data_IF_314638203024
#
_entry.id   IF_314638203024
#
_cell.length_a   1.000
_cell.length_b   1.000
_cell.length_c   1.000
_cell.angle_alpha   90.00
_cell.angle_beta   90.00
_cell.angle_gamma   90.00
#
_symmetry.space_group_name_H-M   'P 1'
#
loop_
_entity.id
_entity.type
_entity.pdbx_description
1 polymer ?
#
# COMPACT_ATOMS: atom_id res chain seq x y z
N UNK A 1 3.17 4.79 2.26
CA UNK A 1 2.16 3.61 2.85
C UNK A 1 1.21 3.43 4.10
N UNK A 2 0.64 4.62 4.22
CA UNK A 2 -0.03 4.81 5.72
C UNK A 2 -1.72 4.58 5.78
N UNK A 3 -2.20 3.67 4.62
CA UNK A 3 -3.77 3.50 4.68
C UNK A 3 -3.68 1.83 5.72
N UNK A 4 -2.27 1.24 6.01
CA UNK A 4 -2.21 0.46 6.53
C UNK A 4 -2.49 0.64 8.40
N UNK A 5 -2.16 1.66 8.57
CA UNK A 5 -2.36 2.45 9.64
C UNK A 5 -4.00 3.02 10.26
N UNK A 6 -4.54 3.32 9.15
CA UNK A 6 -5.77 3.69 9.14
C UNK A 6 -6.97 2.69 8.48
N UNK A 7 -7.84 3.51 7.21
CA UNK A 7 -8.50 2.34 6.57
C UNK A 7 -8.21 1.20 6.10
N UNK A 8 -7.19 0.80 5.95
CA UNK A 8 -6.82 -0.86 5.52
C UNK A 8 -5.82 -1.59 6.57
N UNK A 9 -6.05 -1.12 7.62
CA UNK A 9 -5.67 -1.58 8.97
C UNK A 9 -5.70 -3.02 9.10
N UNK A 10 -4.52 -3.88 9.24
CA UNK A 10 -4.23 -5.39 9.29
C UNK A 10 -5.31 -6.15 10.42
N UNK A 11 -5.62 -6.61 10.39
CA UNK A 11 -6.62 -7.49 11.73
C UNK A 11 -5.80 -8.30 12.04
N UNK A 12 -6.15 -7.98 13.76
CA UNK A 12 -4.92 -9.64 14.43
C UNK A 12 -6.02 -11.12 14.55
N UNK A 13 -5.59 -11.95 14.44
CA UNK A 13 -6.44 -13.25 14.58
C UNK A 13 -6.12 -14.04 15.89
N UNK A 14 -6.53 -15.06 16.25
CA UNK A 14 -6.37 -15.46 17.95
C UNK A 14 -5.37 -15.76 18.25
N UNK A 15 -4.75 -16.40 16.79
CA UNK A 15 -3.10 -16.99 17.19
C UNK A 15 -1.93 -15.93 17.36
N UNK A 16 -2.60 -14.58 17.20
CA UNK A 16 -1.67 -13.62 16.82
C UNK A 16 -1.11 -13.16 15.67
N UNK A 17 -1.36 -13.90 14.30
CA UNK A 17 -1.33 -13.37 13.29
C UNK A 17 -1.90 -12.05 12.56
N UNK A 18 -1.11 -11.68 11.88
CA UNK A 18 -1.38 -10.29 11.66
C UNK A 18 -2.35 -10.63 9.95
N UNK A 19 -3.58 -10.13 9.25
CA UNK A 19 -4.11 -10.37 8.43
C UNK A 19 -4.31 -9.24 7.61
N UNK A 20 -3.84 -9.35 6.71
CA UNK A 20 -3.75 -8.05 5.42
C UNK A 20 -4.90 -8.47 4.42
N UNK A 21 -6.03 -7.95 4.35
CA UNK A 21 -7.12 -7.96 3.82
C UNK A 21 -7.74 -7.15 2.87
N UNK A 22 -7.97 -7.74 1.10
CA UNK A 22 -8.21 -6.43 0.13
C UNK A 22 -8.75 -7.43 -0.66
N UNK A 23 -9.87 -6.81 -1.37
CA UNK A 23 -11.15 -7.10 -2.40
C UNK A 23 -10.08 -7.40 -3.73
N UNK A 24 -8.59 -7.73 -3.78
CA UNK A 24 -7.74 -7.83 -4.70
C UNK A 24 -7.25 -9.66 -4.62
N UNK A 25 -6.99 -9.91 -6.24
CA UNK A 25 -5.85 -11.04 -6.18
C UNK A 25 -4.79 -10.95 -5.55
N UNK A 26 -3.89 -12.04 -4.70
CA UNK A 26 -2.82 -12.10 -3.84
C UNK A 26 -1.41 -11.57 -5.11
N UNK A 27 -1.70 -11.78 -6.36
CA UNK A 27 -0.94 -11.93 -7.40
C UNK A 27 -0.91 -10.66 -7.98
N UNK A 28 -1.72 -9.32 -7.46
CA UNK A 28 -2.12 -8.33 -8.01
C UNK A 28 -1.15 -7.60 -7.55
N UNK A 29 0.05 -6.38 -8.25
CA UNK A 29 1.05 -5.83 -8.06
C UNK A 29 -0.04 -4.64 -7.82
N UNK A 30 0.41 -4.09 -6.86
CA UNK A 30 -0.06 -2.46 -5.68
C UNK A 30 1.28 -1.38 -6.27
N UNK A 31 0.83 -0.55 -6.81
CA UNK A 31 1.21 0.96 -6.67
C UNK A 31 1.69 1.36 -5.42
N UNK A 32 2.32 1.75 -4.75
CA UNK A 32 2.14 2.16 -3.54
C UNK A 32 3.00 3.04 -2.95
N UNK A 33 2.94 4.24 -2.48
CA UNK A 33 3.90 5.59 -2.17
C UNK A 33 3.78 6.26 -0.41
N UNK A 34 4.55 6.61 -0.26
CA UNK A 34 4.78 7.33 1.11
C UNK A 34 4.08 8.45 0.70
N UNK A 35 3.29 8.86 1.95
CA UNK A 35 2.61 10.29 1.83
C UNK A 35 3.57 10.95 2.36
N UNK A 36 4.69 11.46 2.88
CA UNK A 36 5.55 11.36 3.27
C UNK A 36 6.72 11.93 1.97
N UNK A 37 6.45 11.40 1.20
CA UNK A 37 6.79 11.47 -0.37
C UNK A 37 6.71 12.27 -1.11
N UNK A 38 4.79 12.89 -0.82
CA UNK A 38 4.22 13.64 -1.51
C UNK A 38 4.98 15.33 -1.79
N UNK A 39 5.91 15.44 0.04
CA UNK A 39 5.83 16.97 -0.58
C UNK A 39 7.21 17.17 -1.02
N UNK A 40 8.40 16.37 -1.29
CA UNK A 40 9.17 16.89 -2.38
C UNK A 40 8.94 16.26 -3.89
N UNK A 41 7.88 15.83 -4.15
CA UNK A 41 7.39 15.46 -5.58
C UNK A 41 6.95 17.03 -5.94
N UNK A 42 5.88 17.01 -5.48
CA UNK A 42 5.43 18.15 -5.13
C UNK A 42 6.03 19.76 -5.20
N UNK A 43 7.08 19.42 -4.68
CA UNK A 43 8.41 21.11 -4.76
C UNK A 43 8.88 20.92 -6.03
N UNK A 44 9.58 19.10 -6.20
CA UNK A 44 10.11 19.38 -8.00
C UNK A 44 9.12 20.03 -8.88
N UNK A 45 8.00 19.40 -9.01
CA UNK A 45 7.23 19.84 -9.55
C UNK A 45 7.06 21.04 -10.26
N UNK A 46 6.40 21.83 -9.23
CA UNK A 46 6.30 22.94 -8.98
C UNK A 46 7.27 24.20 -9.09
N UNK A 47 8.58 23.71 -9.05
CA UNK A 47 10.13 23.92 -9.30
C UNK A 47 10.34 24.33 -10.83
N UNK A 48 9.74 23.17 -11.69
CA UNK A 48 9.86 23.18 -12.99
C UNK A 48 9.12 22.96 -13.97
N UNK A 49 8.39 23.97 -13.71
CA UNK A 49 7.25 24.01 -14.84
C UNK A 49 6.75 24.12 -16.26
N UNK A 50 7.97 24.69 -16.52
CA UNK A 50 8.37 24.23 -18.20
C UNK A 50 8.67 22.62 -18.60
N UNK A 51 9.25 21.72 -17.49
CA UNK A 51 8.87 20.22 -17.57
C UNK A 51 7.77 19.80 -17.50
N UNK A 52 7.09 19.80 -16.36
CA UNK A 52 5.97 19.27 -15.93
C UNK A 52 4.15 19.80 -15.61
N UNK A 53 4.51 21.04 -16.39
CA UNK A 53 2.58 21.69 -16.87
C UNK A 53 2.24 20.54 -18.07
N UNK A 54 1.04 20.08 -17.98
CA UNK A 54 0.17 19.59 -18.82
C UNK A 54 0.77 18.11 -19.25
N UNK A 55 1.68 17.33 -17.58
CA UNK A 55 1.93 16.13 -17.93
C UNK A 55 0.80 15.52 -17.13
N UNK A 56 0.93 13.82 -16.88
CA UNK A 56 0.28 13.35 -16.22
C UNK A 56 1.47 12.37 -15.59
N UNK A 57 1.05 12.25 -14.02
CA UNK A 57 2.79 12.18 -13.65
C UNK A 57 2.13 11.24 -12.64
N UNK A 58 2.33 10.16 -12.66
CA UNK A 58 2.27 8.78 -11.64
C UNK A 58 3.24 8.43 -10.62
N UNK A 59 2.99 8.68 -9.27
CA UNK A 59 3.07 8.56 -8.08
C UNK A 59 3.20 7.05 -7.74
N UNK A 60 4.56 6.68 -7.19
CA UNK A 60 4.74 5.06 -6.86
C UNK A 60 6.46 5.34 -6.47
N UNK A 61 6.41 5.03 -5.54
CA UNK A 61 7.39 4.51 -4.08
C UNK A 61 7.89 3.36 -4.83
N UNK A 62 6.78 2.39 -4.69
CA UNK A 62 7.42 0.71 -4.50
C UNK A 62 6.26 0.48 -5.20
N UNK A 63 6.53 -0.96 -6.13
CA UNK A 63 5.45 -1.63 -7.18
C UNK A 63 5.62 -3.34 -6.33
N UNK A 64 4.56 -3.65 -5.29
CA UNK A 64 4.44 -5.09 -4.95
C UNK A 64 3.84 -6.20 -5.19
N UNK A 65 3.34 -7.17 -5.30
CA UNK A 65 2.24 -8.04 -5.47
C UNK A 65 1.87 -7.68 -3.73
N UNK A 66 0.29 -8.05 -4.03
CA UNK A 66 -0.09 -8.03 -2.58
C UNK A 66 -0.17 -8.82 -1.33
N UNK A 67 0.82 -10.05 -2.26
CA UNK A 67 1.70 -11.71 -1.06
C UNK A 67 2.65 -10.84 -0.79
N UNK A 68 3.69 -9.87 -0.94
CA UNK A 68 4.61 -9.26 -0.39
C UNK A 68 4.36 -8.28 0.97
N UNK A 69 3.20 -7.91 0.61
CA UNK A 69 3.11 -7.20 1.67
C UNK A 69 2.78 -7.81 3.23
N UNK A 70 2.50 -8.90 3.47
CA UNK A 70 2.65 -9.48 4.82
C UNK A 70 4.33 -10.06 4.62
N UNK A 71 4.77 -10.34 3.57
CA UNK A 71 5.76 -10.98 3.92
C UNK A 71 7.28 -9.80 4.64
N UNK A 72 7.24 -8.69 3.68
CA UNK A 72 7.71 -7.39 4.08
C UNK A 72 7.17 -7.27 5.72
N UNK A 73 6.35 -7.24 6.21
CA UNK A 73 5.96 -6.81 7.52
C UNK A 73 6.01 -7.75 8.38
N UNK A 74 5.93 -9.35 7.92
CA UNK A 74 6.92 -9.96 9.38
C UNK A 74 8.60 -9.76 8.96
N UNK A 75 9.03 -9.55 7.63
CA UNK A 75 10.35 -9.58 7.86
C UNK A 75 10.85 -8.82 8.69
N UNK A 76 10.47 -7.68 8.73
CA UNK A 76 10.28 -6.25 9.13
C UNK A 76 10.40 -6.33 11.04
N UNK A 77 9.22 -6.83 10.98
CA UNK A 77 8.61 -6.96 12.53
C UNK A 77 8.82 -8.06 13.59
N UNK A 78 8.84 -9.28 12.48
CA UNK A 78 9.11 -10.94 13.66
C UNK A 78 7.42 -11.10 13.65
N UNK A 79 6.52 -10.56 13.21
CA UNK A 79 5.21 -10.88 13.83
C UNK A 79 4.46 -11.51 12.60
N UNK A 80 4.21 -12.80 12.88
CA UNK A 80 3.62 -13.71 11.39
C UNK A 80 2.40 -12.52 10.64
N UNK A 81 2.44 -12.73 9.68
CA UNK A 81 1.33 -12.25 8.92
C UNK A 81 0.65 -13.03 7.60
N UNK A 82 -0.45 -13.00 6.93
CA UNK A 82 -1.13 -13.40 6.02
C UNK A 82 -1.59 -12.53 5.13
N UNK A 83 -1.49 -12.88 3.63
CA UNK A 83 -2.58 -12.06 2.92
C UNK A 83 -3.74 -12.68 2.76
N UNK A 84 -4.83 -12.07 2.89
CA UNK A 84 -6.62 -12.28 2.30
C UNK A 84 -7.12 -11.82 1.03
N UNK A 85 -7.60 -12.33 0.34
CA UNK A 85 -8.06 -12.03 -0.97
C UNK A 85 -10.10 -11.83 -0.45
N UNK A 86 -10.52 -10.65 -0.18
CA UNK A 86 -11.61 -10.53 0.12
C UNK A 86 -12.71 -10.56 -1.02
N UNK A 87 -13.85 -10.82 -0.93
CA UNK A 87 -15.30 -10.77 -2.16
C UNK A 87 -15.56 -9.23 -2.06
N UNK A 88 -15.65 -8.32 -3.04
CA UNK A 88 -16.77 -7.37 -2.42
C UNK A 88 -17.64 -7.34 -1.72
N UNK A 89 -18.39 -8.05 -1.26
CA UNK A 89 -19.40 -8.28 0.02
C UNK A 89 -18.89 -8.19 1.37
N UNK A 90 -17.89 -9.13 1.39
CA UNK A 90 -16.97 -8.97 2.56
C UNK A 90 -15.97 -7.80 2.89
N UNK A 91 -16.00 -6.64 1.45
CA UNK A 91 -15.45 -5.47 1.64
C UNK A 91 -16.07 -4.39 2.24
N UNK A 92 -17.45 -4.32 1.69
CA UNK A 92 -18.02 -3.39 1.59
C UNK A 92 -18.97 -3.15 2.88
N UNK A 93 -18.75 -4.44 4.65
CA UNK A 93 -19.46 -4.48 5.63
C UNK A 93 -18.47 -4.17 6.66
#
# INVERSE_FOLDING_TARGET
MQNWLSSLKPKKSADGTMIFALPVDEKTTLHMVDIEDTGPIITAILNDPEKYVGQDICMCGDAIQFSDVPKIFTKVTGVPASAKTLTEAEYRL
#
